data_IF_037184950516
#
_entry.id   IF_037184950516
#
_cell.length_a   1.000
_cell.length_b   1.000
_cell.length_c   1.000
_cell.angle_alpha   90.00
_cell.angle_beta   90.00
_cell.angle_gamma   90.00
#
_symmetry.space_group_name_H-M   'P 1'
#
loop_
_entity.id
_entity.type
_entity.pdbx_description
1 polymer ?
#
# COMPACT_ATOMS: atom_id res chain seq x y z
N UNK A 1 38.97 36.95 5.62
CA UNK A 1 40.16 35.32 5.70
C UNK A 1 41.54 35.43 4.79
N UNK A 2 42.38 35.83 5.46
CA UNK A 2 43.81 35.54 4.92
C UNK A 2 43.98 34.41 3.93
N UNK A 3 45.12 34.98 3.22
CA UNK A 3 45.74 33.58 2.52
C UNK A 3 46.40 32.08 3.24
N UNK A 4 46.55 32.53 4.48
CA UNK A 4 46.94 31.55 5.47
C UNK A 4 45.78 30.76 5.56
N UNK A 5 44.96 31.38 6.42
CA UNK A 5 44.10 30.35 6.81
C UNK A 5 43.17 29.62 5.80
N UNK A 6 42.87 30.08 4.53
CA UNK A 6 42.57 29.47 3.21
C UNK A 6 43.57 28.20 3.23
N UNK A 7 44.50 28.28 3.33
CA UNK A 7 45.87 27.30 2.95
C UNK A 7 45.84 26.11 3.88
N UNK A 8 45.39 26.66 5.34
CA UNK A 8 45.47 25.72 6.29
C UNK A 8 44.13 24.97 6.22
N UNK A 9 42.78 25.30 6.12
CA UNK A 9 41.81 24.75 5.48
C UNK A 9 41.77 23.84 4.77
N UNK A 10 42.40 24.16 3.23
CA UNK A 10 42.64 22.87 2.72
C UNK A 10 43.29 21.69 3.22
N UNK A 11 44.78 22.13 3.72
CA UNK A 11 45.35 20.95 3.98
C UNK A 11 44.76 20.30 4.93
N UNK A 12 43.78 20.88 6.06
CA UNK A 12 43.00 20.23 7.01
C UNK A 12 42.00 19.12 6.20
N UNK A 13 41.17 19.64 5.19
CA UNK A 13 40.28 18.84 4.34
C UNK A 13 40.75 17.94 3.73
N UNK A 14 41.91 18.03 2.93
CA UNK A 14 42.75 17.08 2.78
C UNK A 14 43.00 15.78 3.40
N UNK A 15 43.57 15.89 4.38
CA UNK A 15 44.04 15.26 5.41
C UNK A 15 43.01 14.51 6.04
N UNK A 16 41.92 14.60 6.52
CA UNK A 16 40.56 14.61 6.44
C UNK A 16 39.82 13.14 5.49
N UNK A 17 39.61 13.78 4.19
CA UNK A 17 39.46 12.97 3.20
C UNK A 17 40.84 11.96 3.09
N UNK A 18 41.85 11.67 3.22
CA UNK A 18 42.05 11.06 3.12
C UNK A 18 42.22 9.90 4.52
N UNK A 19 42.34 10.43 5.77
CA UNK A 19 41.70 9.36 6.98
C UNK A 19 40.52 8.90 6.52
N UNK A 20 39.34 9.31 5.95
CA UNK A 20 37.94 9.12 5.49
C UNK A 20 38.14 8.08 4.66
N UNK A 21 39.00 8.43 3.44
CA UNK A 21 38.95 6.89 2.49
C UNK A 21 39.58 6.26 3.14
N UNK A 22 40.87 6.49 3.90
CA UNK A 22 41.46 5.30 4.39
C UNK A 22 40.88 3.96 5.42
N UNK A 23 39.66 4.92 6.28
CA UNK A 23 39.05 4.45 6.83
C UNK A 23 37.88 3.53 6.52
N UNK A 24 37.92 4.24 5.05
CA UNK A 24 36.71 3.34 4.38
C UNK A 24 37.54 2.05 3.73
N UNK A 25 38.37 2.46 3.57
CA UNK A 25 39.13 0.68 2.93
C UNK A 25 39.22 -0.26 4.23
N UNK A 26 39.96 -0.05 5.26
CA UNK A 26 40.16 -0.64 6.47
C UNK A 26 38.64 -1.33 6.72
N UNK A 27 37.81 -0.41 6.54
CA UNK A 27 36.49 -0.68 7.40
C UNK A 27 35.66 -1.60 6.37
N UNK A 28 36.58 -2.56 5.42
CA UNK A 28 36.30 -2.96 3.70
C UNK A 28 34.64 -2.87 2.90
N UNK A 29 34.73 -1.12 3.26
CA UNK A 29 34.12 -0.59 2.04
C UNK A 29 33.67 -1.08 0.83
N UNK A 30 35.31 -1.24 -0.21
CA UNK A 30 35.22 -1.91 -1.55
C UNK A 30 34.03 -3.22 -1.44
N UNK A 31 34.48 -4.12 -0.38
CA UNK A 31 33.71 -5.05 -0.40
C UNK A 31 32.45 -4.54 0.43
N UNK A 32 31.83 -3.93 1.10
CA UNK A 32 31.13 -3.47 1.02
C UNK A 32 29.80 -3.56 0.03
N UNK A 33 30.60 -2.51 -0.82
CA UNK A 33 30.10 -2.16 -2.41
C UNK A 33 29.58 -3.15 -3.40
N UNK A 34 30.70 -4.24 -3.47
CA UNK A 34 30.28 -5.34 -4.49
C UNK A 34 29.24 -6.07 -3.48
N UNK A 35 29.52 -6.36 -2.49
CA UNK A 35 28.30 -6.79 -1.77
C UNK A 35 27.11 -6.57 -1.90
N UNK A 36 26.77 -5.15 -2.11
CA UNK A 36 25.40 -4.23 -2.07
C UNK A 36 25.12 -4.14 -3.55
N UNK A 37 26.09 -4.26 -4.50
CA UNK A 37 26.04 -4.23 -6.24
C UNK A 37 25.56 -6.07 -6.17
N UNK A 38 26.28 -6.89 -5.88
CA UNK A 38 25.50 -8.13 -5.96
C UNK A 38 24.24 -8.60 -5.50
N UNK A 39 23.67 -8.08 -4.32
CA UNK A 39 22.44 -8.00 -3.46
C UNK A 39 21.71 -7.35 -3.88
N UNK A 40 21.58 -6.65 -4.88
CA UNK A 40 20.57 -5.75 -5.41
C UNK A 40 19.99 -6.49 -6.03
N UNK A 41 18.20 -6.26 -5.54
CA UNK A 41 17.39 -7.30 -6.70
C UNK A 41 17.69 -6.81 -8.01
N UNK A 42 16.99 -7.83 -8.52
CA UNK A 42 16.72 -7.32 -10.09
C UNK A 42 15.67 -6.25 -10.06
N UNK A 43 15.47 -5.41 -11.65
CA UNK A 43 14.90 -4.44 -11.59
C UNK A 43 13.21 -5.35 -11.88
N UNK A 44 12.72 -5.11 -10.80
CA UNK A 44 11.15 -5.94 -10.93
C UNK A 44 10.45 -5.15 -12.10
N UNK A 45 10.51 -3.95 -12.74
CA UNK A 45 9.40 -3.61 -13.68
C UNK A 45 10.50 -3.30 -14.69
N UNK A 46 10.38 -3.43 -16.36
CA UNK A 46 11.11 -3.12 -17.07
C UNK A 46 10.16 -2.51 -18.29
N UNK A 47 10.81 -1.24 -18.87
CA UNK A 47 9.99 -0.62 -19.98
C UNK A 47 9.77 -1.84 -21.15
N UNK A 48 9.03 -2.00 -21.76
CA UNK A 48 8.68 -2.80 -23.19
C UNK A 48 7.94 -2.10 -24.38
N UNK A 49 7.64 -0.81 -24.31
CA UNK A 49 7.20 -0.19 -25.46
C UNK A 49 6.96 1.67 -25.08
N UNK A 50 6.32 2.23 -25.81
CA UNK A 50 5.34 3.35 -25.53
C UNK A 50 4.19 3.24 -26.37
N UNK A 51 2.99 3.76 -25.71
CA UNK A 51 1.90 3.70 -25.59
C UNK A 51 1.09 4.93 -26.00
N UNK A 52 0.06 5.21 -27.14
CA UNK A 52 -0.46 6.25 -27.50
C UNK A 52 -2.29 5.98 -25.93
N UNK A 53 -1.30 6.34 -25.12
CA UNK A 53 -2.49 6.41 -23.97
C UNK A 53 -3.09 7.90 -23.64
N UNK A 54 -2.73 8.96 -24.69
CA UNK A 54 -2.50 10.48 -23.93
C UNK A 54 -3.55 11.17 -25.10
N UNK A 55 -4.02 12.37 -24.49
CA UNK A 55 -4.86 12.83 -25.73
C UNK A 55 -4.44 13.33 -27.19
N UNK A 56 -5.09 13.22 -27.93
CA UNK A 56 -4.40 13.44 -29.92
C UNK A 56 -3.46 14.30 -29.74
N UNK A 57 -1.59 14.19 -29.88
CA UNK A 57 -0.94 14.84 -30.34
C UNK A 57 -0.19 15.03 -29.08
N UNK A 58 -0.23 14.43 -28.10
CA UNK A 58 0.41 14.18 -26.83
C UNK A 58 1.52 13.47 -26.93
N UNK A 59 2.73 13.31 -26.65
CA UNK A 59 4.01 12.01 -26.95
C UNK A 59 3.53 11.23 -26.07
N UNK A 60 3.82 10.06 -26.78
CA UNK A 60 3.28 8.65 -26.15
C UNK A 60 3.96 8.30 -24.98
N UNK A 61 3.65 7.48 -23.98
CA UNK A 61 3.93 7.42 -22.75
C UNK A 61 4.62 5.55 -22.13
N UNK A 62 5.64 6.03 -21.68
CA UNK A 62 6.36 4.84 -20.95
C UNK A 62 5.60 3.75 -21.01
N UNK A 63 5.63 2.04 -21.79
CA UNK A 63 4.30 1.27 -21.01
C UNK A 63 5.69 0.29 -20.25
N UNK A 64 5.56 -0.21 -19.22
CA UNK A 64 5.95 -0.95 -18.24
C UNK A 64 5.09 -2.26 -17.99
N UNK A 65 6.34 -3.27 -17.90
CA UNK A 65 5.76 -4.58 -17.58
C UNK A 65 6.74 -5.20 -16.36
N UNK A 66 6.26 -6.33 -15.88
CA UNK A 66 7.08 -7.09 -14.36
C UNK A 66 7.72 -7.57 -15.52
N UNK A 67 9.14 -7.75 -14.76
CA UNK A 67 10.54 -8.15 -15.69
C UNK A 67 10.18 -9.71 -16.11
N UNK A 68 9.48 -10.31 -15.58
CA UNK A 68 9.21 -12.09 -15.59
C UNK A 68 8.34 -12.04 -15.99
N UNK A 69 7.14 -10.99 -17.09
CA UNK A 69 6.90 -10.80 -17.62
C UNK A 69 6.45 -10.00 -18.71
N UNK A 70 7.58 -9.59 -18.89
CA UNK A 70 7.73 -8.30 -20.07
C UNK A 70 7.06 -9.14 -21.70
N UNK A 71 6.73 -10.07 -22.17
CA UNK A 71 6.88 -10.62 -23.57
C UNK A 71 5.71 -11.15 -23.52
N UNK A 72 4.46 -11.24 -22.10
CA UNK A 72 3.41 -11.57 -22.15
C UNK A 72 2.50 -11.09 -20.75
N UNK A 73 1.41 -10.94 -20.99
CA UNK A 73 0.25 -10.82 -19.97
C UNK A 73 0.35 -12.08 -18.74
N UNK A 74 0.60 -11.86 -17.71
CA UNK A 74 0.31 -12.97 -16.89
C UNK A 74 -1.31 -12.77 -16.12
N UNK A 75 -1.86 -13.96 -15.86
CA UNK A 75 -3.16 -13.99 -15.50
C UNK A 75 -2.82 -14.40 -13.96
N UNK A 76 -1.71 -14.95 -13.62
CA UNK A 76 -1.68 -14.91 -12.11
C UNK A 76 0.03 -14.92 -11.78
N UNK A 77 0.36 -13.97 -10.63
CA UNK A 77 1.83 -13.21 -10.27
C UNK A 77 2.07 -14.93 -9.46
N UNK A 78 1.27 -15.89 -8.67
CA UNK A 78 2.49 -16.87 -8.46
C UNK A 78 1.04 -17.82 -9.06
N UNK A 79 1.94 -19.10 -9.15
CA UNK A 79 0.87 -20.58 -9.20
C UNK A 79 -0.07 -21.13 -7.90
N UNK A 80 0.35 -20.08 -6.70
CA UNK A 80 0.32 -20.72 -5.86
C UNK A 80 -1.07 -19.90 -5.17
N UNK A 81 -1.35 -19.22 -5.71
CA UNK A 81 -2.50 -18.04 -5.45
C UNK A 81 -3.81 -18.46 -6.35
N UNK A 82 -4.44 -18.85 -6.27
CA UNK A 82 -5.85 -18.97 -7.01
C UNK A 82 -6.84 -18.45 -6.47
N UNK A 83 -7.50 -17.76 -5.23
CA UNK A 83 -8.09 -16.58 -4.80
C UNK A 83 -7.32 -15.59 -4.21
N UNK A 84 -8.43 -14.76 -4.02
CA UNK A 84 -8.04 -13.04 -2.86
C UNK A 84 -7.81 -13.57 -1.89
N UNK A 85 -8.43 -14.88 -1.31
CA UNK A 85 -8.01 -15.49 0.35
C UNK A 85 -6.52 -15.71 0.27
N UNK A 86 -6.08 -16.59 -0.96
CA UNK A 86 -4.33 -17.21 -1.13
C UNK A 86 -3.50 -15.73 -1.15
N UNK A 87 -4.17 -15.03 -1.63
CA UNK A 87 -3.29 -13.65 -1.94
C UNK A 87 -2.85 -12.44 -0.65
N UNK A 88 -4.12 -12.92 0.25
CA UNK A 88 -4.47 -12.14 1.29
C UNK A 88 -3.20 -13.10 2.50
N UNK A 89 -3.61 -14.30 2.67
CA UNK A 89 -2.78 -15.24 3.45
C UNK A 89 -1.19 -15.26 2.97
N UNK A 90 -1.31 -15.39 2.06
CA UNK A 90 0.23 -15.70 1.63
C UNK A 90 0.59 -14.23 1.77
N UNK A 91 0.13 -12.72 1.36
CA UNK A 91 0.96 -11.54 2.14
C UNK A 91 1.33 -11.66 3.75
N UNK A 92 0.32 -11.79 4.72
CA UNK A 92 0.12 -11.46 5.52
C UNK A 92 1.69 -12.62 6.28
N UNK A 93 1.88 -13.66 5.57
CA UNK A 93 2.67 -14.45 5.57
C UNK A 93 4.30 -13.94 5.17
N UNK A 94 4.49 -13.99 4.09
CA UNK A 94 5.74 -13.50 3.85
C UNK A 94 5.92 -12.33 3.67
N UNK A 95 5.14 -11.25 3.75
CA UNK A 95 5.35 -10.25 5.02
C UNK A 95 5.41 -9.49 6.00
N UNK A 96 5.02 -10.47 7.40
CA UNK A 96 4.68 -10.77 8.35
C UNK A 96 5.20 -9.69 9.15
N UNK A 97 6.45 -9.07 8.86
CA UNK A 97 7.35 -8.34 9.74
C UNK A 97 6.89 -6.77 9.11
N UNK A 98 6.70 -6.52 7.72
CA UNK A 98 6.74 -5.35 6.90
C UNK A 98 5.64 -4.04 7.75
N UNK A 99 5.56 -3.42 7.72
CA UNK A 99 4.30 -2.15 8.05
C UNK A 99 3.32 -2.73 6.57
N UNK A 100 2.30 -2.53 6.84
CA UNK A 100 0.80 -3.01 5.69
C UNK A 100 0.01 -1.51 5.79
N UNK A 101 -0.12 -0.81 6.97
CA UNK A 101 -1.10 0.02 7.19
C UNK A 101 -0.48 1.12 8.08
N UNK A 102 -0.60 2.50 8.26
CA UNK A 102 -0.20 3.36 8.68
C UNK A 102 -1.28 4.17 8.74
N UNK A 103 -1.88 4.91 10.03
CA UNK A 103 -2.91 5.60 9.91
C UNK A 103 -2.82 7.23 11.47
N UNK A 104 -3.17 7.72 11.24
CA UNK A 104 -3.04 9.14 12.61
C UNK A 104 -4.70 8.85 13.27
N UNK A 105 -4.52 8.47 14.88
CA UNK A 105 -5.71 8.48 15.51
C UNK A 105 -6.15 10.31 15.76
N UNK A 106 -7.24 10.63 15.23
CA UNK A 106 -7.98 11.85 15.73
C UNK A 106 -7.71 12.22 17.18
N UNK A 107 -7.13 13.10 17.62
CA UNK A 107 -6.88 14.30 18.81
C UNK A 107 -8.53 14.70 19.56
N UNK A 108 -8.12 15.90 18.94
CA UNK A 108 -9.20 17.16 19.38
C UNK A 108 -9.74 17.73 17.91
N UNK A 109 -10.24 18.93 18.13
CA UNK A 109 -10.79 20.04 16.85
C UNK A 109 -10.13 21.26 18.15
N UNK A 110 -9.23 22.04 17.33
CA UNK A 110 -9.00 23.40 17.14
C UNK A 110 -8.97 24.40 16.18
N UNK A 111 -9.57 25.85 16.85
CA UNK A 111 -9.45 27.21 15.89
C UNK A 111 -7.90 27.37 15.57
N UNK A 112 -7.40 27.36 14.80
CA UNK A 112 -6.42 27.96 14.31
C UNK A 112 -5.72 29.07 14.94
N UNK A 113 -6.99 30.00 13.94
CA UNK A 113 -6.87 31.40 14.35
C UNK A 113 -8.35 32.06 15.12
N UNK A 114 -8.05 33.21 15.33
CA UNK A 114 -8.98 34.06 15.84
C UNK A 114 -10.00 34.11 14.62
N UNK A 115 -11.41 34.02 15.04
CA UNK A 115 -12.23 34.06 13.83
C UNK A 115 -12.41 32.68 13.06
N UNK A 116 -11.53 32.24 13.05
CA UNK A 116 -11.87 30.86 12.12
C UNK A 116 -13.59 30.08 12.47
N UNK A 117 -14.23 30.13 11.67
CA UNK A 117 -16.07 29.46 11.44
C UNK A 117 -15.87 27.67 12.13
N UNK A 118 -14.75 26.76 11.41
CA UNK A 118 -14.88 25.91 12.12
C UNK A 118 -13.50 25.50 12.16
N UNK A 119 -13.69 24.71 13.29
CA UNK A 119 -11.92 23.77 13.59
C UNK A 119 -11.04 22.90 12.94
N UNK A 120 -10.12 22.80 12.84
CA UNK A 120 -9.51 21.79 11.96
C UNK A 120 -9.39 20.57 12.95
N UNK A 121 -9.04 19.69 12.47
CA UNK A 121 -8.47 18.76 13.31
C UNK A 121 -6.81 18.30 13.54
N UNK A 122 -6.88 18.02 14.65
CA UNK A 122 -5.71 17.25 15.21
C UNK A 122 -5.21 16.39 15.22
N UNK A 123 -4.46 15.74 14.83
CA UNK A 123 -4.15 14.28 14.89
C UNK A 123 -3.21 14.23 15.47
N UNK A 124 -2.66 12.61 15.98
CA UNK A 124 -1.42 12.31 16.48
C UNK A 124 -0.26 11.46 15.91
N UNK A 125 0.16 10.91 16.46
CA UNK A 125 1.18 10.54 16.13
C UNK A 125 0.92 9.36 14.62
N UNK A 126 1.62 8.91 13.62
CA UNK A 126 1.57 7.96 12.69
C UNK A 126 1.56 6.61 13.84
N UNK A 127 0.33 5.79 13.64
CA UNK A 127 0.52 4.59 14.19
C UNK A 127 0.56 3.51 12.81
N UNK A 128 1.35 2.35 13.04
CA UNK A 128 1.01 1.49 12.03
C UNK A 128 1.09 -0.12 12.57
N UNK A 129 0.27 -0.74 11.75
CA UNK A 129 0.31 -2.49 11.54
C UNK A 129 0.91 -3.09 10.52
N UNK A 130 1.52 -4.30 10.94
CA UNK A 130 2.44 -5.44 10.01
C UNK A 130 1.01 -5.75 9.30
N UNK A 131 1.98 -6.17 8.47
CA UNK A 131 1.01 -7.84 7.54
C UNK A 131 0.52 -8.84 8.49
N UNK A 132 1.31 -9.26 9.28
CA UNK A 132 0.94 -10.38 10.04
C UNK A 132 -0.32 -9.66 11.08
N UNK A 133 -0.25 -8.83 11.35
CA UNK A 133 -0.98 -7.94 12.43
C UNK A 133 -2.63 -7.88 11.79
N UNK A 134 -2.21 -6.90 9.97
CA UNK A 134 -3.29 -6.91 9.33
C UNK A 134 -3.85 -8.23 8.90
N UNK A 135 -3.27 -9.06 8.99
CA UNK A 135 -4.03 -10.89 8.41
C UNK A 135 -4.81 -11.30 9.80
N UNK A 136 -4.30 -11.37 11.04
CA UNK A 136 -5.08 -11.29 12.24
C UNK A 136 -6.38 -10.95 12.22
N UNK A 137 -6.64 -9.36 12.07
CA UNK A 137 -7.46 -8.61 12.33
C UNK A 137 -8.44 -9.00 10.97
N UNK A 138 -8.33 -9.04 9.87
CA UNK A 138 -9.28 -9.21 8.81
C UNK A 138 -9.82 -10.89 8.85
N UNK A 139 -9.08 -11.59 9.47
CA UNK A 139 -9.33 -13.25 10.20
C UNK A 139 -10.02 -13.32 11.18
N UNK A 140 -10.09 -11.90 12.34
CA UNK A 140 -10.87 -11.87 13.32
C UNK A 140 -12.26 -11.63 12.82
N UNK A 141 -12.15 -10.41 12.09
CA UNK A 141 -13.40 -9.85 11.69
C UNK A 141 -14.18 -10.31 10.34
N UNK A 142 -13.57 -11.20 9.52
CA UNK A 142 -14.46 -11.83 8.95
C UNK A 142 -15.11 -13.04 10.09
N UNK A 143 -14.40 -14.02 11.06
CA UNK A 143 -14.97 -14.85 11.57
C UNK A 143 -16.49 -13.80 12.60
N UNK A 144 -16.32 -12.61 13.00
CA UNK A 144 -17.34 -12.08 13.50
C UNK A 144 -18.31 -11.44 12.31
N UNK A 145 -17.90 -11.40 11.14
CA UNK A 145 -19.13 -11.40 10.04
C UNK A 145 -20.16 -12.62 10.23
N UNK A 146 -19.24 -13.56 9.84
CA UNK A 146 -19.84 -14.93 10.11
C UNK A 146 -21.04 -15.50 11.39
N UNK A 147 -20.57 -15.15 12.71
CA UNK A 147 -20.69 -15.36 13.48
C UNK A 147 -22.48 -14.41 13.67
N UNK A 148 -22.62 -13.00 13.15
CA UNK A 148 -23.45 -12.23 12.77
C UNK A 148 -24.41 -12.68 11.71
N UNK A 149 -24.25 -13.86 11.19
CA UNK A 149 -25.17 -14.11 9.86
C UNK A 149 -24.97 -14.14 8.54
N UNK A 150 -23.52 -13.55 8.36
CA UNK A 150 -23.17 -13.41 6.95
C UNK A 150 -22.65 -14.21 6.44
N UNK A 151 -22.41 -14.93 5.26
CA UNK A 151 -22.79 -16.08 4.49
C UNK A 151 -22.04 -15.82 3.56
N UNK A 152 -21.12 -16.90 3.03
CA UNK A 152 -20.38 -17.05 1.72
C UNK A 152 -21.24 -16.94 0.78
N UNK A 153 -20.76 -16.26 -0.52
CA UNK A 153 -21.10 -16.31 -1.74
C UNK A 153 -21.86 -17.48 -2.79
N UNK A 154 -22.71 -17.05 -3.39
CA UNK A 154 -22.98 -18.36 -3.83
C UNK A 154 -22.12 -18.90 -5.23
N UNK A 155 -22.19 -20.27 -5.84
CA UNK A 155 -21.48 -21.35 -6.29
C UNK A 155 -21.00 -19.74 -7.22
N UNK A 156 -19.24 -20.43 -7.41
CA UNK A 156 -18.77 -19.54 -8.87
C UNK A 156 -19.50 -19.94 -10.00
N UNK A 157 -19.31 -18.51 -10.89
CA UNK A 157 -19.70 -18.45 -11.99
C UNK A 157 -21.72 -17.79 -12.59
N UNK A 158 -22.06 -17.78 -10.85
CA UNK A 158 -23.19 -16.93 -10.90
C UNK A 158 -23.21 -15.87 -11.14
N UNK A 159 -24.31 -14.64 -11.47
CA UNK A 159 -24.28 -13.81 -12.16
C UNK A 159 -24.77 -13.11 -10.31
N UNK A 160 -23.82 -12.22 -9.89
CA UNK A 160 -23.98 -11.49 -8.57
C UNK A 160 -25.36 -10.76 -8.16
N UNK A 161 -25.24 -10.09 -9.41
CA UNK A 161 -26.42 -9.01 -9.66
C UNK A 161 -27.68 -9.35 -9.17
N UNK A 162 -28.00 -10.89 -9.93
CA UNK A 162 -29.69 -11.14 -9.70
C UNK A 162 -29.91 -11.73 -8.13
N UNK A 163 -28.64 -12.15 -7.67
CA UNK A 163 -28.63 -12.25 -5.89
C UNK A 163 -28.56 -11.45 -4.98
N UNK A 164 -29.93 -11.67 -4.32
CA UNK A 164 -29.88 -11.22 -3.15
C UNK A 164 -29.19 -12.44 -2.18
N UNK A 165 -28.56 -11.90 -1.14
CA UNK A 165 -28.73 -12.84 0.41
C UNK A 165 -27.58 -12.21 1.54
N UNK A 166 -27.71 -12.72 2.57
CA UNK A 166 -26.72 -12.01 3.33
C UNK A 166 -25.06 -12.53 3.04
N UNK A 167 -24.46 -12.46 2.02
CA UNK A 167 -23.19 -12.82 1.64
C UNK A 167 -22.75 -11.13 0.96
N UNK A 168 -23.32 -10.13 1.18
CA UNK A 168 -23.15 -8.66 0.15
C UNK A 168 -23.37 -7.86 1.64
N UNK A 169 -21.41 -6.60 1.39
CA UNK A 169 -21.35 -5.83 2.36
C UNK A 169 -20.61 -4.53 1.92
N UNK A 170 -22.02 -3.74 1.94
CA UNK A 170 -21.69 -2.25 1.93
C UNK A 170 -20.87 -1.94 2.75
N UNK A 171 -19.61 -0.86 2.36
CA UNK A 171 -18.87 -0.22 3.13
C UNK A 171 -18.87 1.26 2.57
N UNK A 172 -19.61 1.89 3.59
CA UNK A 172 -19.51 3.17 3.09
C UNK A 172 -18.54 4.14 3.85
N UNK A 173 -17.97 4.37 3.47
CA UNK A 173 -16.56 4.73 4.06
C UNK A 173 -15.56 5.49 3.51
N UNK A 174 -14.38 6.63 3.62
CA UNK A 174 -12.79 7.08 3.49
C UNK A 174 -12.38 6.28 3.75
N UNK A 175 -11.20 5.77 2.49
CA UNK A 175 -10.70 5.16 2.25
C UNK A 175 -9.52 4.75 4.06
N UNK A 176 -9.90 3.73 4.73
CA UNK A 176 -9.18 4.05 6.00
C UNK A 176 -8.54 2.54 6.37
N UNK A 177 -7.71 2.50 7.53
CA UNK A 177 -7.00 0.78 8.19
C UNK A 177 -8.65 -0.06 8.64
N UNK A 178 -9.43 0.75 8.86
CA UNK A 178 -10.92 -0.34 9.34
C UNK A 178 -11.33 -0.76 8.16
N UNK A 179 -11.45 0.34 7.27
CA UNK A 179 -11.84 -0.18 5.79
C UNK A 179 -11.45 -1.14 5.05
N UNK A 180 -10.16 -1.00 5.55
CA UNK A 180 -9.33 -2.20 4.85
C UNK A 180 -9.03 -3.48 5.43
N UNK A 181 -9.34 -3.38 7.04
CA UNK A 181 -9.17 -4.55 7.73
C UNK A 181 -10.88 -5.01 7.35
N UNK A 182 -11.83 -4.56 7.21
CA UNK A 182 -13.34 -4.96 6.81
C UNK A 182 -13.73 -5.49 5.52
N UNK A 183 -12.67 -4.67 4.18
CA UNK A 183 -13.11 -5.29 3.24
C UNK A 183 -12.09 -6.59 3.20
N UNK A 184 -11.08 -6.88 4.01
CA UNK A 184 -10.48 -7.73 3.36
C UNK A 184 -10.60 -9.09 4.76
N UNK A 185 -11.37 -8.55 5.68
CA UNK A 185 -12.17 -9.73 6.67
C UNK A 185 -13.46 -10.53 5.65
N UNK A 186 -14.01 -9.74 4.93
CA UNK A 186 -15.57 -10.22 4.18
C UNK A 186 -14.49 -11.66 3.03
N UNK A 187 -13.38 -11.02 2.45
CA UNK A 187 -12.75 -11.71 1.18
C UNK A 187 -12.29 -12.85 2.33
N UNK A 188 -11.95 -13.35 3.62
CA UNK A 188 -11.72 -13.71 4.38
C UNK A 188 -12.64 -15.02 4.55
N UNK A 189 -13.72 -14.56 4.38
CA UNK A 189 -14.70 -15.43 4.03
C UNK A 189 -16.00 -15.58 3.34
N UNK A 190 -15.21 -15.38 1.68
CA UNK A 190 -15.83 -15.20 0.58
C UNK A 190 -17.08 -14.81 0.31
N UNK A 191 -16.93 -13.68 0.85
CA UNK A 191 -18.34 -12.12 1.22
C UNK A 191 -18.00 -11.49 -0.21
N UNK A 192 -19.27 -10.56 -0.73
CA UNK A 192 -19.07 -9.67 -1.71
C UNK A 192 -19.13 -8.19 -1.37
N UNK A 193 -18.28 -7.66 -1.39
CA UNK A 193 -18.01 -6.44 -0.73
C UNK A 193 -18.57 -5.00 -1.70
N UNK A 194 -19.20 -4.15 -2.04
CA UNK A 194 -19.95 -3.65 -2.22
C UNK A 194 -19.09 -2.15 -1.64
N UNK A 195 -19.01 -0.89 -2.97
CA UNK A 195 -18.20 0.30 -1.98
C UNK A 195 -19.18 1.55 -2.17
N UNK A 196 -19.47 2.74 -1.18
CA UNK A 196 -20.74 3.85 -1.49
C UNK A 196 -19.20 4.82 -1.36
N UNK A 197 -18.66 5.41 -1.50
CA UNK A 197 -18.20 6.68 -1.73
C UNK A 197 -18.61 7.70 -0.89
N UNK A 198 -17.69 8.03 0.24
CA UNK A 198 -18.63 9.38 0.94
C UNK A 198 -19.35 10.33 0.39
N UNK A 199 -18.49 10.82 -1.07
CA UNK A 199 -18.84 11.72 -1.50
C UNK A 199 -19.77 11.44 -2.20
N UNK A 200 -20.37 10.84 -2.74
CA UNK A 200 -22.08 10.69 -3.39
C UNK A 200 -22.82 10.93 -2.41
N UNK A 201 -22.75 11.44 -1.13
CA UNK A 201 -24.27 11.80 -0.75
C UNK A 201 -24.91 10.61 -0.20
N UNK A 202 -25.98 11.00 0.58
CA UNK A 202 -26.48 9.76 1.60
C UNK A 202 -27.58 9.06 0.31
N UNK A 203 -27.77 9.99 -1.11
CA UNK A 203 -29.17 9.61 -1.91
C UNK A 203 -28.28 7.88 -2.38
N UNK A 204 -27.37 7.90 -2.94
CA UNK A 204 -26.02 6.83 -2.99
C UNK A 204 -26.08 5.60 -2.58
N UNK A 205 -26.04 6.25 -0.94
CA UNK A 205 -26.23 5.24 0.30
C UNK A 205 -27.36 4.32 0.26
N UNK A 206 -28.74 5.18 0.02
CA UNK A 206 -29.96 4.64 0.14
C UNK A 206 -30.15 3.89 -1.14
N UNK A 207 -29.71 3.95 -2.28
CA UNK A 207 -30.03 3.32 -3.69
C UNK A 207 -28.84 2.24 -3.18
N UNK A 208 -27.53 1.96 -2.80
CA UNK A 208 -26.52 1.03 -3.14
C UNK A 208 -27.26 0.02 -1.91
N UNK A 209 -28.20 0.13 -0.58
CA UNK A 209 -28.44 -0.69 0.37
C UNK A 209 -29.76 -1.29 0.06
N UNK A 210 -30.17 -0.73 -1.08
CA UNK A 210 -31.89 -0.79 -1.67
C UNK A 210 -31.53 -1.93 -2.87
N UNK A 211 -30.35 -2.44 -3.09
CA UNK A 211 -29.87 -3.23 -4.25
C UNK A 211 -30.09 -4.62 -3.60
N UNK A 212 -30.82 -6.00 -4.48
CA UNK A 212 -31.26 -6.80 -3.78
C UNK A 212 -30.13 -7.71 -3.46
#
# INVERSE_FOLDING_TARGET
MGLVAMVVLHLVGLILAVLDFSLWLLTLGPMWMVLKLLSRPGKQVVKVGEGDVNDEGMPPSPVYRLAGARDALTATYDESVGTVYDLLSRSARLFAEKPAQAWRAFEKFVYLNEGDRFPAKVFGDIQTATYAQLGEQAHAFGAGLRAMGMEPMPEAGDDLEDKSGPFKMLIFEDTSAEWMVAAQGAFTQSMVVFTAYATLGMDAVVDAVQVP
#
